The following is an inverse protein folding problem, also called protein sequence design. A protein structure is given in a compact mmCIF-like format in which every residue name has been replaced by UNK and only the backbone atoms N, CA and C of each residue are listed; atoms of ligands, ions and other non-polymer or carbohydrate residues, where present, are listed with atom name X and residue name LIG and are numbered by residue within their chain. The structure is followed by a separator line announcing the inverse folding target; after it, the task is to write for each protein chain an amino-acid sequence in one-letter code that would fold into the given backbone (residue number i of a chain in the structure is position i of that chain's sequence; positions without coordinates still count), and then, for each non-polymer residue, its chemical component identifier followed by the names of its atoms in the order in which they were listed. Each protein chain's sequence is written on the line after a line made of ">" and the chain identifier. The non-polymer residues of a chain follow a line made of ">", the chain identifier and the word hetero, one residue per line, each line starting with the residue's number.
data_IF_508571603355
#
_entry.id   IF_508571603355
#
_cell.length_a   1.000
_cell.length_b   1.000
_cell.length_c   1.000
_cell.angle_alpha   90.00
_cell.angle_beta   90.00
_cell.angle_gamma   90.00
#
_symmetry.space_group_name_H-M   'P 1'
#
loop_
_entity.id
_entity.type
_entity.pdbx_description
1 polymer ?
#
# COMPACT_ATOMS: atom_id res chain seq x y z
N UNK A 1 -26.84 12.98 -49.94
CA UNK A 1 -25.52 12.92 -49.69
C UNK A 1 -25.25 11.26 -50.14
N UNK A 2 -24.69 11.51 -51.49
CA UNK A 2 -24.58 9.90 -51.28
C UNK A 2 -22.85 9.33 -51.46
N UNK A 3 -22.86 8.24 -50.78
CA UNK A 3 -21.80 7.42 -50.31
C UNK A 3 -21.15 6.49 -51.69
N UNK A 4 -20.12 6.45 -52.50
CA UNK A 4 -19.67 5.74 -53.62
C UNK A 4 -17.99 6.13 -53.44
N UNK A 5 -17.52 4.58 -52.77
CA UNK A 5 -15.91 4.28 -52.87
C UNK A 5 -15.77 2.99 -53.07
N UNK A 6 -15.39 2.58 -54.46
CA UNK A 6 -15.30 1.00 -54.52
C UNK A 6 -14.30 0.57 -54.39
N UNK A 7 -14.34 -0.94 -54.09
CA UNK A 7 -13.18 -1.94 -55.03
C UNK A 7 -11.72 -1.61 -55.21
N UNK A 8 -11.16 -2.55 -54.60
CA UNK A 8 -9.18 -2.78 -55.69
C UNK A 8 -8.78 -3.75 -54.59
N UNK A 9 -9.27 -4.88 -55.37
CA UNK A 9 -8.21 -6.01 -55.00
C UNK A 9 -7.02 -5.95 -55.43
N UNK A 10 -5.57 -6.74 -55.36
CA UNK A 10 -4.65 -7.11 -56.40
C UNK A 10 -3.75 -7.68 -54.89
N UNK A 11 -3.51 -9.30 -55.28
CA UNK A 11 -2.11 -10.11 -54.82
C UNK A 11 -1.36 -10.03 -55.40
N UNK A 12 -0.06 -10.24 -54.58
CA UNK A 12 1.36 -11.55 -55.66
C UNK A 12 1.96 -11.62 -54.11
N UNK A 13 2.13 -12.71 -53.01
CA UNK A 13 3.36 -13.33 -53.75
C UNK A 13 4.47 -13.59 -53.69
N UNK A 14 5.04 -13.99 -52.63
CA UNK A 14 6.50 -14.34 -52.47
C UNK A 14 6.83 -15.76 -51.64
N UNK A 15 6.53 -17.13 -52.28
CA UNK A 15 6.85 -18.62 -51.28
C UNK A 15 8.85 -18.63 -51.66
N UNK A 16 9.29 -19.77 -51.17
CA UNK A 16 10.18 -20.33 -51.11
C UNK A 16 11.70 -19.97 -50.34
N UNK A 17 12.27 -20.95 -49.72
CA UNK A 17 12.43 -22.69 -49.23
C UNK A 17 13.18 -22.19 -48.32
N UNK A 18 13.05 -23.56 -47.36
CA UNK A 18 14.15 -24.31 -46.94
C UNK A 18 15.35 -23.86 -46.20
N UNK A 19 15.68 -24.14 -45.17
CA UNK A 19 16.97 -24.70 -44.07
C UNK A 19 17.08 -24.84 -43.03
N UNK A 20 17.74 -26.04 -42.71
CA UNK A 20 18.30 -27.16 -41.53
C UNK A 20 18.61 -26.01 -40.43
N UNK A 21 18.65 -26.41 -38.88
CA UNK A 21 19.32 -26.98 -38.20
C UNK A 21 18.91 -26.74 -36.91
N UNK A 22 19.24 -28.19 -36.28
CA UNK A 22 18.87 -28.17 -34.42
C UNK A 22 20.15 -27.06 -33.49
N UNK A 23 19.03 -26.92 -32.54
CA UNK A 23 20.21 -27.10 -31.35
C UNK A 23 19.30 -26.69 -29.92
N UNK A 24 19.33 -26.96 -28.88
CA UNK A 24 19.18 -26.64 -28.19
C UNK A 24 19.90 -25.61 -26.92
N UNK A 25 18.64 -24.85 -26.28
CA UNK A 25 19.39 -23.53 -25.40
C UNK A 25 18.29 -23.59 -24.60
N UNK A 26 17.96 -24.42 -23.47
CA UNK A 26 18.44 -23.66 -21.80
C UNK A 26 17.24 -22.57 -21.61
N UNK A 27 16.11 -22.96 -21.58
CA UNK A 27 15.29 -22.26 -20.43
C UNK A 27 16.11 -22.15 -19.15
N UNK A 28 16.62 -20.08 -19.57
CA UNK A 28 17.20 -19.81 -17.98
C UNK A 28 16.16 -19.07 -17.73
N UNK A 29 15.41 -19.67 -16.76
CA UNK A 29 14.60 -19.11 -16.06
C UNK A 29 14.34 -17.62 -15.98
N UNK A 30 14.09 -17.07 -15.69
CA UNK A 30 14.13 -15.66 -14.73
C UNK A 30 14.50 -15.67 -13.18
N UNK A 31 15.64 -14.96 -13.36
CA UNK A 31 16.07 -14.50 -12.00
C UNK A 31 14.76 -13.73 -11.43
N UNK A 32 14.14 -13.89 -10.15
CA UNK A 32 13.82 -12.83 -9.86
C UNK A 32 14.61 -11.92 -9.54
N UNK A 33 14.66 -10.75 -9.87
CA UNK A 33 15.12 -9.77 -9.61
C UNK A 33 15.04 -9.17 -8.33
N UNK A 34 15.54 -9.46 -7.23
CA UNK A 34 15.75 -8.86 -6.04
C UNK A 34 15.42 -7.49 -5.85
N UNK A 35 14.25 -6.76 -6.14
CA UNK A 35 14.26 -5.36 -5.84
C UNK A 35 15.07 -4.97 -4.82
N UNK A 36 16.39 -4.26 -5.27
CA UNK A 36 17.34 -3.98 -3.98
C UNK A 36 16.29 -2.32 -3.74
N UNK A 37 14.91 -2.42 -2.83
CA UNK A 37 14.97 -1.47 -2.35
C UNK A 37 15.92 -0.98 -1.35
N UNK A 38 16.87 0.01 -2.03
CA UNK A 38 18.28 0.77 -1.09
C UNK A 38 17.40 1.46 -0.61
N UNK A 39 18.02 1.33 0.73
CA UNK A 39 16.59 2.18 1.76
C UNK A 39 17.85 3.25 1.77
N UNK A 40 17.30 4.46 2.22
CA UNK A 40 17.72 5.93 1.85
C UNK A 40 19.02 5.58 3.07
N UNK A 41 19.74 6.60 2.70
CA UNK A 41 21.04 6.99 3.65
C UNK A 41 20.68 7.61 4.71
N UNK A 42 21.63 7.62 5.39
CA UNK A 42 21.55 7.77 6.88
C UNK A 42 21.38 6.50 8.30
N UNK A 43 21.04 7.14 9.48
CA UNK A 43 20.45 6.68 10.43
C UNK A 43 18.68 5.81 9.97
N UNK A 44 18.46 5.03 10.73
CA UNK A 44 17.22 4.61 10.97
C UNK A 44 15.98 5.85 10.71
N UNK A 45 15.91 6.45 12.17
CA UNK A 45 15.50 7.43 11.82
C UNK A 45 14.97 8.66 10.48
N UNK A 46 16.43 8.60 9.62
CA UNK A 46 16.22 9.54 8.93
C UNK A 46 15.64 9.45 7.64
N UNK A 47 16.11 7.54 7.42
CA UNK A 47 15.63 6.76 6.33
C UNK A 47 13.98 6.99 6.51
N UNK A 48 13.26 6.54 8.03
CA UNK A 48 11.74 6.12 8.15
C UNK A 48 11.23 7.95 7.86
N UNK A 49 11.81 8.80 8.06
CA UNK A 49 11.52 10.31 7.60
C UNK A 49 11.08 10.77 6.28
N UNK A 50 12.46 9.99 5.46
CA UNK A 50 12.42 10.15 3.83
C UNK A 50 10.87 9.60 3.31
N UNK A 51 10.82 8.05 3.95
CA UNK A 51 9.88 7.51 3.36
C UNK A 51 8.24 8.08 3.84
N UNK A 52 8.15 8.85 5.19
CA UNK A 52 7.01 9.70 5.84
C UNK A 52 6.66 10.79 4.67
N UNK A 53 8.14 11.41 4.41
CA UNK A 53 8.52 13.21 3.54
C UNK A 53 7.32 12.55 2.57
N UNK A 54 7.53 10.86 1.51
CA UNK A 54 7.38 10.82 0.59
C UNK A 54 5.85 10.00 0.32
N UNK A 55 5.58 9.67 1.32
CA UNK A 55 4.39 9.40 1.64
C UNK A 55 4.24 7.27 1.52
N UNK A 56 5.50 7.06 0.93
CA UNK A 56 5.85 5.39 0.90
C UNK A 56 5.74 4.82 2.30
N UNK A 57 4.77 4.39 3.24
CA UNK A 57 4.45 4.06 4.59
C UNK A 57 4.40 2.33 4.27
N UNK A 58 4.43 2.03 3.51
CA UNK A 58 4.26 0.80 2.97
C UNK A 58 5.86 -0.22 3.06
N UNK A 59 6.67 0.69 2.06
CA UNK A 59 8.15 0.54 1.95
C UNK A 59 8.62 0.82 3.47
N UNK A 60 8.29 1.36 4.30
CA UNK A 60 9.30 2.04 5.53
C UNK A 60 8.67 0.58 6.39
N UNK A 61 7.27 0.40 6.03
CA UNK A 61 6.97 -1.10 7.35
C UNK A 61 7.54 -2.30 7.00
N UNK A 62 7.73 -2.67 5.72
CA UNK A 62 8.42 -3.99 4.85
C UNK A 62 9.88 -3.54 5.52
N UNK A 63 10.70 -2.46 4.86
CA UNK A 63 11.97 -2.55 5.76
C UNK A 63 12.17 -2.51 7.43
N UNK A 64 11.25 -1.68 7.97
CA UNK A 64 11.09 -2.29 9.71
C UNK A 64 11.00 -3.30 9.52
N UNK A 65 10.25 -3.86 9.13
CA UNK A 65 9.63 -5.58 9.29
C UNK A 65 11.01 -6.24 8.89
N UNK A 66 12.01 -6.06 8.52
CA UNK A 66 13.08 -7.02 8.40
C UNK A 66 14.28 -6.58 9.71
N UNK A 67 13.96 -5.79 10.40
CA UNK A 67 14.74 -5.18 11.52
C UNK A 67 14.24 -6.02 12.76
N UNK A 68 15.35 -6.24 13.63
CA UNK A 68 14.89 -6.61 15.27
C UNK A 68 13.87 -5.82 15.80
N UNK A 69 12.40 -6.26 15.76
CA UNK A 69 11.14 -6.22 16.45
C UNK A 69 11.37 -6.07 18.11
N UNK A 70 12.22 -6.36 18.76
CA UNK A 70 12.51 -6.49 20.06
C UNK A 70 13.28 -4.88 19.97
N UNK A 71 14.15 -4.44 19.02
CA UNK A 71 14.66 -2.75 19.51
C UNK A 71 13.69 -2.29 19.48
N UNK A 72 13.94 -1.23 21.06
CA UNK A 72 12.73 0.27 21.48
C UNK A 72 13.19 0.48 19.77
N UNK A 73 14.04 1.05 19.35
CA UNK A 73 14.35 2.17 18.56
C UNK A 73 13.38 1.68 17.08
N UNK A 74 13.59 0.46 16.88
CA UNK A 74 12.14 -0.33 15.68
C UNK A 74 10.77 0.01 15.78
N UNK A 75 10.51 -0.48 17.28
CA UNK A 75 9.71 -0.44 17.68
C UNK A 75 9.19 1.08 17.98
N UNK A 76 9.82 2.49 18.24
CA UNK A 76 9.38 3.62 18.14
C UNK A 76 9.08 4.48 16.54
N UNK A 77 9.82 3.51 15.47
CA UNK A 77 9.75 4.08 14.31
C UNK A 77 8.55 3.43 13.57
N UNK A 78 8.48 1.91 14.15
CA UNK A 78 6.66 1.66 13.65
C UNK A 78 5.56 2.57 14.23
N UNK A 79 5.67 2.65 15.28
CA UNK A 79 4.71 3.72 16.00
C UNK A 79 4.34 5.34 15.29
N UNK A 80 5.51 5.49 14.84
CA UNK A 80 5.86 6.97 13.51
C UNK A 80 5.38 6.75 12.58
N UNK A 81 5.34 5.49 11.58
CA UNK A 81 5.02 5.01 10.31
C UNK A 81 3.47 4.79 10.52
N UNK A 82 2.82 4.25 11.38
CA UNK A 82 1.48 3.83 11.25
C UNK A 82 0.83 5.02 12.06
N UNK A 83 1.11 5.97 12.65
CA UNK A 83 0.59 7.15 13.04
C UNK A 83 0.33 7.68 12.11
N UNK A 84 1.48 8.42 11.06
CA UNK A 84 1.60 9.22 10.00
C UNK A 84 0.72 8.36 8.61
N UNK A 85 0.52 7.64 9.26
CA UNK A 85 -0.09 6.01 7.82
C UNK A 85 -1.93 6.94 7.90
N UNK A 86 -1.85 6.94 9.01
CA UNK A 86 -3.36 6.67 9.66
C UNK A 86 -3.71 8.37 9.48
N UNK A 87 -2.93 9.07 9.53
CA UNK A 87 -3.13 10.36 9.31
C UNK A 87 -3.20 10.75 8.40
N UNK A 88 -2.70 10.20 7.24
CA UNK A 88 -2.30 10.42 5.37
C UNK A 88 -3.64 9.68 4.97
N UNK A 89 -4.02 8.92 5.48
CA UNK A 89 -5.43 7.91 5.11
C UNK A 89 -6.96 8.75 5.10
N UNK A 90 -6.78 9.76 6.13
CA UNK A 90 -7.70 10.96 6.71
C UNK A 90 -7.60 11.91 5.63
N UNK A 91 -6.40 11.96 5.04
CA UNK A 91 -6.47 13.47 4.35
C UNK A 91 -6.52 12.79 2.33
N UNK A 92 -6.61 12.04 2.39
CA UNK A 92 -6.94 11.88 0.65
C UNK A 92 -8.86 11.78 0.67
N UNK A 93 -9.23 12.51 0.48
CA UNK A 93 -10.48 12.74 0.37
C UNK A 93 -10.86 12.00 -0.90
N UNK A 94 -11.54 11.26 -1.23
CA UNK A 94 -12.38 10.47 -2.14
C UNK A 94 -14.25 10.24 -1.52
N UNK A 95 -14.90 10.97 -1.65
CA UNK A 95 -15.98 10.44 -1.14
C UNK A 95 -16.32 9.27 -1.71
N UNK A 96 -16.18 8.56 -2.51
CA UNK A 96 -16.22 7.09 -2.78
C UNK A 96 -15.46 6.06 -1.77
N UNK A 97 -14.69 6.81 -1.91
CA UNK A 97 -13.16 6.17 -0.92
C UNK A 97 -13.50 5.95 0.74
N UNK A 98 -14.50 7.31 1.47
CA UNK A 98 -14.47 7.60 2.58
C UNK A 98 -14.24 6.77 3.77
N UNK A 99 -15.47 5.83 2.85
CA UNK A 99 -15.41 4.23 4.02
C UNK A 99 -14.01 3.46 4.21
N UNK A 100 -13.54 3.25 2.95
CA UNK A 100 -12.25 2.32 2.77
C UNK A 100 -11.23 3.35 3.79
N UNK A 101 -10.91 4.19 3.77
CA UNK A 101 -9.67 5.61 4.36
C UNK A 101 -9.89 5.41 5.51
N UNK A 102 -11.50 5.87 6.42
CA UNK A 102 -11.41 5.75 7.88
C UNK A 102 -11.54 4.45 8.29
N UNK A 103 -12.13 3.12 7.73
CA UNK A 103 -11.55 1.95 7.93
C UNK A 103 -10.12 1.53 8.11
N UNK A 104 -8.97 2.24 7.42
CA UNK A 104 -7.92 1.83 6.93
C UNK A 104 -6.66 2.65 7.92
N UNK A 105 -7.45 3.74 7.69
CA UNK A 105 -6.96 4.99 9.49
C UNK A 105 -7.22 4.02 10.38
N UNK A 106 -8.44 3.72 10.57
CA UNK A 106 -8.94 3.18 11.99
C UNK A 106 -7.94 1.77 12.57
N UNK A 107 -7.22 0.88 11.18
CA UNK A 107 -6.90 -0.22 11.61
C UNK A 107 -5.21 0.14 11.62
N UNK A 108 -4.58 1.57 11.17
CA UNK A 108 -3.34 2.27 11.20
C UNK A 108 -3.08 2.75 13.19
N UNK A 109 -4.15 3.44 13.41
CA UNK A 109 -4.05 3.66 15.03
C UNK A 109 -4.43 2.43 15.86
N UNK A 110 -4.96 1.56 15.51
CA UNK A 110 -4.95 0.48 16.29
C UNK A 110 -3.60 0.06 16.29
N UNK A 111 -2.69 -0.61 15.41
CA UNK A 111 -1.32 -0.89 15.36
C UNK A 111 -0.38 0.22 16.04
N UNK A 112 -0.73 1.76 16.07
CA UNK A 112 0.01 2.24 17.37
C UNK A 112 -0.20 1.36 18.76
N UNK A 113 -1.53 1.48 18.51
CA UNK A 113 -1.88 1.04 20.13
C UNK A 113 -1.38 -0.29 20.38
N UNK A 114 -1.25 -1.45 19.35
CA UNK A 114 -0.35 -2.57 19.68
C UNK A 114 0.85 -2.03 20.27
N UNK A 115 1.88 -0.96 19.85
CA UNK A 115 3.06 -0.32 20.35
C UNK A 115 3.03 0.48 21.21
N UNK A 116 2.33 1.17 21.70
CA UNK A 116 2.00 1.89 23.06
C UNK A 116 0.78 2.38 22.93
N UNK A 117 -0.45 1.24 24.23
CA UNK A 117 -1.31 1.37 24.78
C UNK A 117 -1.80 3.00 24.94
N UNK A 118 -1.11 3.71 25.13
CA UNK A 118 -1.20 4.76 26.01
C UNK A 118 -0.59 5.87 24.42
N UNK A 119 -0.84 6.11 23.61
CA UNK A 119 -0.78 6.83 22.76
C UNK A 119 -2.19 7.48 22.31
N UNK A 120 -1.66 8.85 23.23
CA UNK A 120 -3.08 9.87 23.39
C UNK A 120 -3.70 10.26 21.57
N UNK A 121 -2.78 10.67 21.09
CA UNK A 121 -2.77 11.07 19.46
C UNK A 121 -3.92 10.21 18.81
N UNK A 122 -3.59 9.12 18.64
CA UNK A 122 -3.84 7.30 18.40
C UNK A 122 -5.41 7.36 18.53
N UNK A 123 -6.03 7.57 20.11
CA UNK A 123 -6.64 7.26 20.51
C UNK A 123 -7.57 8.43 20.42
N UNK A 124 -7.21 9.76 20.36
CA UNK A 124 -7.92 11.12 19.76
C UNK A 124 -8.25 11.16 19.06
N UNK A 125 -7.75 10.10 17.48
CA UNK A 125 -8.40 10.33 16.19
C UNK A 125 -9.29 9.11 15.85
N UNK A 126 -8.87 7.90 16.42
CA UNK A 126 -10.37 6.77 16.75
C UNK A 126 -11.40 7.75 17.32
N UNK A 127 -11.20 8.02 18.63
CA UNK A 127 -12.33 8.68 18.83
C UNK A 127 -13.06 9.89 17.87
N UNK A 128 -12.82 10.24 17.30
CA UNK A 128 -12.92 11.27 15.69
C UNK A 128 -13.54 10.74 15.00
N UNK A 129 -12.84 9.77 14.81
CA UNK A 129 -13.30 8.78 13.70
C UNK A 129 -15.02 8.32 13.92
N UNK A 130 -14.90 7.59 14.96
CA UNK A 130 -16.01 7.03 15.59
C UNK A 130 -16.80 7.89 15.82
N UNK A 131 -16.84 8.84 16.04
CA UNK A 131 -17.34 10.44 16.78
C UNK A 131 -18.64 10.63 15.12
N UNK A 132 -17.42 10.28 14.33
CA UNK A 132 -18.77 10.60 12.28
C UNK A 132 -19.09 9.30 12.15
N UNK A 133 -18.81 8.28 12.58
CA UNK A 133 -20.03 7.45 12.24
C UNK A 133 -20.57 7.14 13.42
N UNK A 134 -21.12 7.66 14.07
CA UNK A 134 -21.90 7.59 15.44
C UNK A 134 -22.98 8.88 14.68
N UNK A 135 -23.02 9.92 13.76
CA UNK A 135 -23.25 10.64 13.07
C UNK A 135 -24.53 10.05 11.97
N UNK A 136 -23.87 8.66 11.68
CA UNK A 136 -24.43 7.46 10.43
C UNK A 136 -25.30 6.26 10.78
N UNK A 137 -26.59 6.52 11.33
CA UNK A 137 -27.36 5.37 11.84
C UNK A 137 -27.08 4.17 11.47
N UNK A 138 -27.26 3.81 9.97
CA UNK A 138 -26.37 2.78 9.32
C UNK A 138 -25.68 2.57 8.41
N UNK A 139 -24.55 3.18 9.29
CA UNK A 139 -23.11 2.74 8.67
C UNK A 139 -22.57 2.74 10.12
N UNK A 140 -21.23 2.37 9.83
CA UNK A 140 -19.96 2.08 11.14
C UNK A 140 -18.51 1.53 9.92
N UNK A 141 -17.69 1.77 11.13
CA UNK A 141 -16.65 0.75 10.89
C UNK A 141 -16.63 -0.68 10.44
N UNK A 142 -15.93 -1.02 9.82
CA UNK A 142 -15.99 -2.50 9.38
C UNK A 142 -15.97 -3.63 10.67
N UNK A 143 -16.91 -4.67 10.79
CA UNK A 143 -16.63 -5.42 12.06
C UNK A 143 -14.84 -6.24 12.38
N UNK A 144 -13.97 -6.29 11.13
CA UNK A 144 -12.71 -6.91 11.66
C UNK A 144 -11.65 -5.32 12.29
N UNK A 145 -12.39 -4.05 11.94
CA UNK A 145 -11.75 -3.08 12.50
C UNK A 145 -11.97 -2.65 13.87
N UNK A 146 -13.51 -3.06 14.50
CA UNK A 146 -13.88 -2.88 16.10
C UNK A 146 -12.62 -4.10 16.27
N UNK A 147 -13.11 -5.43 16.13
CA UNK A 147 -12.08 -5.95 16.63
C UNK A 147 -10.63 -6.40 17.19
N UNK A 148 -10.38 -5.20 16.39
CA UNK A 148 -8.81 -4.77 16.18
C UNK A 148 -8.51 -3.66 17.64
N UNK A 149 -9.56 -2.73 17.37
CA UNK A 149 -10.04 -1.76 18.84
C UNK A 149 -10.70 -1.84 19.79
N UNK A 150 -11.23 -3.38 19.97
CA UNK A 150 -11.59 -3.90 21.21
C UNK A 150 -10.68 -4.05 22.39
N UNK A 151 -9.57 -4.70 22.56
CA UNK A 151 -8.48 -4.96 23.05
C UNK A 151 -7.80 -3.36 24.10
N UNK A 152 -8.53 -2.10 23.47
CA UNK A 152 -8.12 -1.20 23.43
C UNK A 152 -9.15 0.24 24.31
N UNK A 153 -10.18 -0.85 24.75
CA UNK A 153 -11.55 -0.20 24.95
C UNK A 153 -12.78 0.07 24.18
N UNK A 154 -12.59 0.06 22.69
CA UNK A 154 -13.46 0.37 21.59
C UNK A 154 -14.68 -0.60 21.83
#
# INVERSE_FOLDING_TARGET
>A
MTRLIPFLAILLLTQCQQGEKAADSASTMGSAESIDMAAPSGTMEEKVDTWIENNDYDTALEWLGTQNGDNPDVKRQLEKVWLNYGYHSMNVFDPAEMRTQMNWALTCFAEVLTLNEQNEAARGQIDQILGVYATMPDRGPDPDVMDRLAPFGY
#
